data_IF_403770760124
#
_entry.id   IF_403770760124
#
_cell.length_a   1.000
_cell.length_b   1.000
_cell.length_c   1.000
_cell.angle_alpha   90.00
_cell.angle_beta   90.00
_cell.angle_gamma   90.00
#
_symmetry.space_group_name_H-M   'P 1'
#
loop_
_entity.id
_entity.type
_entity.pdbx_description
1 polymer ?
#
# COMPACT_ATOMS: atom_id res chain seq x y z
N UNK A 1 -29.67 14.29 18.49
CA UNK A 1 -28.13 15.15 17.81
C UNK A 1 -27.43 14.05 17.32
N UNK A 2 -27.78 14.51 15.59
CA UNK A 2 -27.46 13.36 14.55
C UNK A 2 -25.78 13.75 14.39
N UNK A 3 -25.20 12.15 14.06
CA UNK A 3 -23.83 12.49 13.87
C UNK A 3 -24.04 12.41 11.98
N UNK A 4 -23.45 13.41 11.58
CA UNK A 4 -23.31 13.50 9.85
C UNK A 4 -21.46 13.10 9.58
N UNK A 5 -21.32 11.94 8.84
CA UNK A 5 -20.02 11.54 8.62
C UNK A 5 -19.96 11.68 6.81
N UNK A 6 -19.08 12.22 6.55
CA UNK A 6 -19.09 11.85 4.81
C UNK A 6 -17.49 12.21 4.46
N UNK A 7 -17.14 11.34 2.96
CA UNK A 7 -15.71 11.40 3.30
C UNK A 7 -15.32 12.73 2.06
N UNK A 8 -14.51 13.26 2.14
CA UNK A 8 -14.09 14.62 1.88
C UNK A 8 -12.58 14.13 0.87
N UNK A 9 -12.60 15.53 -0.40
CA UNK A 9 -11.46 15.72 -0.71
C UNK A 9 -10.30 16.04 0.02
N UNK A 10 -8.72 15.33 -0.01
CA UNK A 10 -7.89 15.13 1.00
C UNK A 10 -7.84 17.14 1.08
N UNK A 11 -7.28 17.55 2.14
CA UNK A 11 -7.08 18.91 2.99
C UNK A 11 -5.72 19.13 2.06
N UNK A 12 -5.29 20.59 2.36
CA UNK A 12 -3.81 21.31 1.99
C UNK A 12 -3.18 20.04 2.74
N UNK A 13 -1.72 19.80 2.26
CA UNK A 13 -0.72 19.05 2.53
C UNK A 13 -0.18 19.75 4.37
N UNK A 14 -0.06 20.85 4.56
CA UNK A 14 0.10 21.49 5.36
C UNK A 14 -0.66 20.96 6.36
N UNK A 15 -2.35 21.01 6.44
CA UNK A 15 -3.28 20.69 6.94
C UNK A 15 -3.16 19.00 7.61
N UNK A 16 -3.20 18.45 6.12
CA UNK A 16 -2.77 17.18 6.69
C UNK A 16 -1.70 16.83 7.10
N UNK A 17 -0.24 17.02 7.21
CA UNK A 17 0.89 17.03 8.23
C UNK A 17 0.53 17.30 9.84
N UNK A 18 -0.59 18.51 9.79
CA UNK A 18 -0.97 18.95 11.37
C UNK A 18 -2.01 17.71 11.94
N UNK A 19 -2.86 16.90 11.14
CA UNK A 19 -3.84 15.77 11.69
C UNK A 19 -2.91 14.69 11.64
N UNK A 20 -2.15 14.57 11.24
CA UNK A 20 -1.15 13.60 11.29
C UNK A 20 -0.29 13.59 12.76
N UNK A 21 0.16 14.72 12.83
CA UNK A 21 1.22 15.33 14.16
C UNK A 21 -0.22 15.20 15.38
N UNK A 22 -1.26 15.15 15.21
CA UNK A 22 -2.51 15.68 16.18
C UNK A 22 -2.76 13.79 16.35
N UNK A 23 -2.32 13.12 15.40
CA UNK A 23 -2.78 11.77 15.50
C UNK A 23 -1.59 10.68 15.70
N UNK A 24 -0.51 10.90 15.83
CA UNK A 24 0.33 10.44 16.32
C UNK A 24 0.69 9.34 17.35
N UNK A 25 -0.10 9.29 18.62
CA UNK A 25 -0.74 8.63 19.35
C UNK A 25 -1.66 7.45 19.30
N UNK A 26 -2.81 7.59 17.97
CA UNK A 26 -3.32 6.84 17.96
C UNK A 26 -2.75 5.77 16.53
N UNK A 27 -1.72 6.37 16.15
CA UNK A 27 -0.64 5.62 15.12
C UNK A 27 0.15 4.72 15.40
N UNK A 28 0.91 5.15 16.55
CA UNK A 28 1.88 4.57 17.08
C UNK A 28 1.80 4.37 18.66
N UNK A 29 0.93 4.65 19.24
CA UNK A 29 0.95 4.56 20.71
C UNK A 29 0.63 5.67 21.64
N UNK A 30 0.66 6.07 22.73
CA UNK A 30 0.22 6.54 24.02
C UNK A 30 1.90 7.70 23.77
N UNK A 31 2.29 7.26 24.06
CA UNK A 31 3.65 8.13 24.09
C UNK A 31 4.54 8.55 23.08
N UNK A 32 3.99 8.14 21.49
CA UNK A 32 4.92 8.52 20.49
C UNK A 32 4.91 9.78 20.20
N UNK A 33 5.95 10.59 19.91
CA UNK A 33 6.38 11.70 19.45
C UNK A 33 7.18 11.90 18.61
N UNK A 34 7.13 13.09 18.17
CA UNK A 34 6.96 13.53 16.82
C UNK A 34 9.26 13.87 16.85
N UNK A 35 10.07 14.18 16.62
CA UNK A 35 11.10 14.51 15.80
C UNK A 35 11.45 15.27 15.30
N UNK A 36 12.17 16.59 15.80
CA UNK A 36 12.44 17.40 14.40
C UNK A 36 13.01 17.43 13.08
N UNK A 37 11.86 17.58 12.01
CA UNK A 37 12.93 17.66 10.95
C UNK A 37 14.30 17.94 11.05
N UNK A 38 15.12 17.06 10.07
CA UNK A 38 16.58 17.09 10.25
C UNK A 38 17.03 16.62 8.79
N UNK A 39 17.68 17.54 8.12
CA UNK A 39 18.49 17.53 6.91
C UNK A 39 17.44 17.93 5.73
N UNK A 40 17.59 17.06 4.43
CA UNK A 40 16.79 17.19 3.30
C UNK A 40 15.73 16.05 3.28
N UNK A 41 14.93 16.12 4.33
CA UNK A 41 13.65 15.31 4.33
C UNK A 41 12.99 15.47 3.19
N UNK A 42 11.97 15.08 2.70
CA UNK A 42 11.01 15.19 1.80
C UNK A 42 10.09 15.65 2.64
N UNK A 43 8.84 16.86 2.01
CA UNK A 43 7.95 17.82 2.81
C UNK A 43 6.86 17.10 3.61
N UNK A 44 7.00 15.57 2.66
CA UNK A 44 5.49 14.85 3.13
C UNK A 44 6.01 13.85 3.44
N UNK A 45 6.90 13.92 4.90
CA UNK A 45 7.75 12.99 6.18
C UNK A 45 7.49 13.35 7.20
N UNK A 46 7.30 12.58 8.63
CA UNK A 46 7.44 12.83 9.10
C UNK A 46 8.44 11.96 10.48
N UNK A 47 9.02 12.16 10.65
CA UNK A 47 9.99 11.37 12.08
C UNK A 47 9.67 11.38 13.29
N UNK A 48 9.34 10.45 13.81
CA UNK A 48 8.82 10.10 15.11
C UNK A 48 9.18 9.03 16.31
N UNK A 49 9.37 8.72 17.76
CA UNK A 49 9.62 7.60 18.05
C UNK A 49 8.49 7.09 18.66
N UNK A 50 8.40 5.95 19.18
CA UNK A 50 7.47 5.21 19.84
C UNK A 50 7.44 5.07 21.29
N UNK A 51 6.45 3.98 21.97
CA UNK A 51 6.65 4.19 23.08
C UNK A 51 7.63 3.12 23.65
N UNK A 52 8.30 2.14 22.41
CA UNK A 52 8.97 1.32 22.90
C UNK A 52 10.14 1.90 22.39
N UNK A 53 10.84 3.43 21.94
CA UNK A 53 11.62 3.94 21.42
C UNK A 53 11.70 3.47 19.95
N UNK A 54 11.75 2.80 19.42
CA UNK A 54 11.48 2.60 17.68
C UNK A 54 11.46 3.94 17.16
N UNK A 55 12.14 3.65 16.03
CA UNK A 55 12.35 5.28 15.12
C UNK A 55 11.58 4.87 14.08
N UNK A 56 10.02 5.76 13.95
CA UNK A 56 9.46 5.37 12.90
C UNK A 56 9.45 6.47 11.50
N UNK A 57 9.76 6.21 10.37
CA UNK A 57 9.66 7.16 9.53
C UNK A 57 8.24 7.07 9.24
N UNK A 58 7.64 8.43 8.71
CA UNK A 58 6.25 8.31 8.66
C UNK A 58 5.97 9.21 7.22
N UNK A 59 5.73 8.47 5.71
CA UNK A 59 5.61 9.30 4.79
C UNK A 59 4.21 9.55 4.01
N UNK A 60 3.94 10.18 4.21
CA UNK A 60 2.08 9.98 3.37
C UNK A 60 2.20 11.47 2.25
N UNK A 61 1.11 10.83 1.33
CA UNK A 61 0.66 11.74 0.42
C UNK A 61 -0.66 11.40 -0.13
N UNK A 62 -1.76 12.17 -0.50
CA UNK A 62 -3.34 11.72 -0.30
C UNK A 62 -3.88 11.70 -1.82
N UNK A 63 -2.79 12.16 -2.76
CA UNK A 63 -2.88 12.39 -4.24
C UNK A 63 -2.00 11.26 -5.13
N UNK A 64 -0.70 11.29 -4.65
CA UNK A 64 -0.30 10.88 -5.28
C UNK A 64 0.95 9.36 -4.64
N UNK A 65 0.36 8.39 -4.27
CA UNK A 65 0.59 6.90 -3.83
C UNK A 65 2.15 6.55 -3.96
N UNK A 66 2.64 6.19 -5.29
CA UNK A 66 3.93 5.99 -5.47
C UNK A 66 4.70 7.03 -5.01
N UNK A 67 4.26 8.31 -5.23
CA UNK A 67 5.33 9.31 -4.13
C UNK A 67 5.09 9.19 -3.02
N UNK A 68 4.19 8.95 -2.17
CA UNK A 68 3.96 8.19 -0.59
C UNK A 68 5.22 7.39 -0.54
N UNK A 69 5.29 6.42 -1.15
CA UNK A 69 6.27 5.12 -1.25
C UNK A 69 7.53 5.74 -1.14
N UNK A 70 7.67 6.39 -2.45
CA UNK A 70 9.18 6.45 -2.80
C UNK A 70 10.28 7.65 -2.01
N UNK A 71 8.95 8.99 -1.67
CA UNK A 71 9.71 9.82 -0.27
C UNK A 71 10.10 8.95 0.47
N UNK A 72 9.05 7.89 0.67
CA UNK A 72 9.18 7.12 2.48
C UNK A 72 10.69 6.52 1.98
N UNK A 73 11.31 5.49 0.69
CA UNK A 73 12.09 5.10 1.32
C UNK A 73 13.14 5.89 1.10
N UNK A 74 13.43 7.07 0.39
CA UNK A 74 14.17 7.69 0.11
C UNK A 74 14.41 8.66 1.83
N UNK A 75 13.55 8.72 2.80
CA UNK A 75 13.40 9.31 3.97
C UNK A 75 13.89 8.47 5.20
N UNK A 76 13.59 7.19 4.52
CA UNK A 76 14.26 6.13 5.61
C UNK A 76 15.58 5.66 5.35
N UNK A 77 16.08 6.03 3.79
CA UNK A 77 17.43 5.94 4.17
C UNK A 77 18.31 7.01 4.44
N UNK A 78 18.01 8.59 4.14
CA UNK A 78 18.07 9.21 5.17
C UNK A 78 18.17 9.64 6.11
N UNK A 79 17.30 9.34 6.93
CA UNK A 79 17.35 9.08 8.47
C UNK A 79 18.09 7.95 8.39
N UNK A 80 18.14 6.56 7.87
CA UNK A 80 19.43 5.87 8.73
C UNK A 80 20.53 6.79 8.34
N UNK A 81 20.97 7.51 7.75
CA UNK A 81 22.53 8.10 7.34
C UNK A 81 22.57 9.42 8.20
N UNK A 82 21.31 9.85 8.85
CA UNK A 82 21.54 10.55 9.96
C UNK A 82 21.56 9.94 11.92
N UNK A 83 21.34 8.56 11.75
CA UNK A 83 21.41 7.70 13.17
C UNK A 83 22.27 8.01 13.98
N UNK A 84 23.90 8.38 13.92
CA UNK A 84 24.77 8.84 13.93
C UNK A 84 24.45 10.20 14.83
N UNK A 85 24.14 11.14 14.30
CA UNK A 85 24.17 12.52 14.20
C UNK A 85 22.73 12.11 15.71
N UNK A 86 21.86 11.90 15.17
CA UNK A 86 20.21 11.84 16.42
C UNK A 86 20.58 11.12 17.02
N UNK A 87 21.89 10.06 17.35
CA UNK A 87 22.60 10.16 19.05
C UNK A 87 23.33 10.79 19.27
N UNK A 88 24.12 11.10 18.67
CA UNK A 88 24.80 12.43 19.37
C UNK A 88 24.02 13.79 20.06
N UNK A 89 22.62 13.74 19.32
CA UNK A 89 21.90 14.57 19.91
C UNK A 89 20.98 13.86 20.91
N UNK A 90 21.09 12.67 21.49
CA UNK A 90 20.22 12.29 22.73
C UNK A 90 18.70 12.20 21.95
N UNK A 91 18.47 12.73 20.54
CA UNK A 91 17.08 12.72 20.15
C UNK A 91 16.86 10.69 19.92
N UNK A 92 17.66 10.02 20.18
CA UNK A 92 17.30 8.34 20.00
C UNK A 92 18.38 7.73 20.78
N UNK A 93 17.50 6.38 21.22
CA UNK A 93 18.72 5.94 22.35
C UNK A 93 19.70 5.56 21.22
N UNK A 94 21.11 4.79 22.20
CA UNK A 94 22.50 4.48 22.06
C UNK A 94 22.02 3.19 20.79
N UNK A 95 21.63 2.29 21.66
CA UNK A 95 21.27 0.72 20.38
C UNK A 95 20.71 1.18 19.84
N UNK A 96 19.91 2.33 19.17
CA UNK A 96 18.96 1.89 18.21
C UNK A 96 19.61 1.90 16.83
N UNK A 97 19.31 0.77 16.09
CA UNK A 97 19.95 0.57 14.73
C UNK A 97 19.65 0.23 13.79
N UNK A 98 17.74 0.40 13.71
CA UNK A 98 16.73 -0.01 12.89
C UNK A 98 15.86 1.18 12.74
N UNK A 99 15.39 1.63 11.56
CA UNK A 99 14.13 2.49 11.00
C UNK A 99 13.22 2.08 10.68
N UNK A 100 12.08 2.02 10.75
CA UNK A 100 10.72 1.70 10.38
C UNK A 100 9.88 2.53 9.53
N UNK A 101 9.67 1.82 8.61
CA UNK A 101 8.64 2.86 7.52
C UNK A 101 7.37 2.66 7.85
N UNK A 102 6.22 3.61 7.66
CA UNK A 102 4.77 3.90 7.49
C UNK A 102 4.08 4.50 6.44
N UNK A 103 3.96 4.18 5.58
CA UNK A 103 3.51 4.43 4.17
C UNK A 103 1.93 5.26 4.64
N UNK A 104 1.59 6.34 4.62
CA UNK A 104 0.08 6.66 4.62
C UNK A 104 -0.67 7.08 3.35
N UNK A 105 -1.32 6.24 2.17
CA UNK A 105 -2.08 6.78 1.10
C UNK A 105 -3.48 6.48 1.33
N UNK A 106 -4.02 6.90 0.27
CA UNK A 106 -5.44 6.27 -0.45
C UNK A 106 -4.95 5.13 -0.46
N UNK A 107 -4.36 4.21 -1.51
CA UNK A 107 -4.32 3.17 -2.05
C UNK A 107 -3.11 2.91 -2.59
N UNK A 108 -2.57 1.09 -2.29
CA UNK A 108 -1.07 1.11 -2.60
C UNK A 108 -0.55 0.80 -4.23
N UNK A 109 0.06 1.25 -5.08
CA UNK A 109 0.57 1.04 -6.13
C UNK A 109 0.33 -0.83 -6.56
N UNK A 110 0.11 -0.82 -7.77
CA UNK A 110 -0.26 -2.06 -7.99
C UNK A 110 1.11 -2.86 -8.06
N UNK A 111 1.47 -3.71 -7.57
CA UNK A 111 3.11 -4.24 -7.45
C UNK A 111 3.52 -4.10 -6.22
N UNK A 112 3.26 -3.12 -5.51
CA UNK A 112 3.93 -2.45 -4.54
C UNK A 112 3.97 -3.38 -3.23
N UNK A 113 2.98 -3.84 -2.95
CA UNK A 113 2.86 -4.59 -2.22
C UNK A 113 3.33 -5.63 -1.13
N UNK A 114 3.87 -6.37 -2.35
CA UNK A 114 4.72 -8.08 -2.03
C UNK A 114 6.20 -6.99 -1.77
N UNK A 115 6.28 -5.82 -2.31
CA UNK A 115 7.84 -4.93 -1.94
C UNK A 115 7.74 -4.66 -0.84
N UNK A 116 7.03 -3.86 -0.43
CA UNK A 116 6.41 -3.11 1.10
C UNK A 116 6.77 -4.31 1.69
N UNK A 117 6.07 -5.39 2.20
CA UNK A 117 6.20 -6.89 2.74
C UNK A 117 7.46 -7.08 2.98
N UNK A 118 8.37 -7.52 1.59
CA UNK A 118 9.20 -7.93 1.63
C UNK A 118 10.54 -6.89 2.67
N UNK A 119 10.45 -5.78 2.29
CA UNK A 119 11.23 -4.55 2.69
C UNK A 119 11.12 -4.08 4.44
N UNK A 120 9.92 -5.29 5.14
CA UNK A 120 9.42 -4.31 6.25
C UNK A 120 8.71 -3.02 6.66
N UNK A 121 8.17 -2.77 4.93
CA UNK A 121 7.69 -1.18 5.34
C UNK A 121 5.72 -1.97 5.73
N UNK A 122 5.78 -1.28 6.38
CA UNK A 122 4.28 -0.98 6.54
C UNK A 122 3.66 -0.01 6.38
N UNK A 123 1.90 -0.38 5.71
CA UNK A 123 1.66 0.56 4.95
C UNK A 123 -0.30 0.75 5.82
N UNK A 124 -0.63 1.70 6.12
CA UNK A 124 -2.27 1.87 6.11
C UNK A 124 -2.67 3.09 4.90
N UNK A 125 -4.26 1.92 4.70
CA UNK A 125 -5.07 3.64 3.90
C UNK A 125 -5.46 4.46 4.79
N UNK A 126 -5.42 5.75 3.67
CA UNK A 126 -5.43 7.09 4.59
C UNK A 126 -6.65 7.38 3.96
N UNK A 127 -8.00 7.88 5.22
CA UNK A 127 -9.57 8.19 4.03
C UNK A 127 -9.22 9.80 5.06
N UNK A 128 -9.94 11.07 4.53
CA UNK A 128 -10.17 12.05 5.08
C UNK A 128 -11.76 12.27 4.99
N UNK A 129 -12.41 12.11 6.16
CA UNK A 129 -13.57 12.33 6.46
C UNK A 129 -14.01 13.62 7.20
N UNK A 130 -15.32 14.36 7.51
CA UNK A 130 -15.59 15.33 7.78
C UNK A 130 -16.89 14.50 8.72
N UNK A 131 -16.70 14.93 10.48
CA UNK A 131 -17.45 15.00 10.84
C UNK A 131 -18.14 15.69 11.59
N UNK A 132 -19.48 16.38 11.34
CA UNK A 132 -20.27 17.55 11.98
C UNK A 132 -19.59 18.70 11.15
N UNK A 133 -18.88 18.80 10.18
CA UNK A 133 -17.94 19.94 10.04
C UNK A 133 -16.41 19.73 10.22
N UNK A 134 -16.16 18.76 11.25
CA UNK A 134 -15.03 18.70 11.81
C UNK A 134 -14.51 17.85 10.80
N UNK A 135 -12.92 18.16 9.76
CA UNK A 135 -12.22 17.53 9.54
C UNK A 135 -11.05 16.52 10.33
N UNK A 136 -11.25 15.08 10.12
CA UNK A 136 -10.78 13.72 10.59
C UNK A 136 -9.80 12.93 9.67
N UNK A 137 -9.30 12.64 10.12
CA UNK A 137 -8.50 10.96 9.81
C UNK A 137 -8.64 9.71 9.73
N UNK A 138 -9.00 8.81 8.78
CA UNK A 138 -9.71 7.44 8.78
C UNK A 138 -8.56 6.70 8.31
N UNK A 139 -7.67 5.87 9.14
CA UNK A 139 -6.46 5.52 8.94
C UNK A 139 -6.76 3.97 8.93
N UNK A 140 -6.75 3.06 8.25
CA UNK A 140 -7.27 1.69 8.25
C UNK A 140 -5.76 0.79 8.07
N UNK A 141 -5.71 -0.31 8.54
CA UNK A 141 -4.55 -0.99 8.63
C UNK A 141 -4.41 -1.86 6.91
N UNK A 142 -3.51 -1.88 6.06
CA UNK A 142 -3.65 -2.73 5.11
C UNK A 142 -4.49 -3.82 5.23
N UNK A 143 -5.44 -4.15 4.55
CA UNK A 143 -6.67 -5.74 4.42
C UNK A 143 -5.52 -6.39 3.93
N UNK A 144 -5.01 -7.88 4.89
CA UNK A 144 -5.13 -8.75 4.38
C UNK A 144 -6.04 -9.43 3.34
N UNK A 145 -5.63 -9.38 1.91
CA UNK A 145 -6.78 -9.78 1.16
C UNK A 145 -7.80 -11.21 1.88
N UNK A 146 -9.09 -10.61 1.96
CA UNK A 146 -9.99 -11.47 2.87
C UNK A 146 -10.00 -12.68 1.49
N UNK A 147 -8.97 -14.04 2.21
CA UNK A 147 -9.41 -15.21 1.63
C UNK A 147 -10.98 -14.88 1.44
N UNK A 148 -11.96 -14.97 0.46
CA UNK A 148 -13.08 -14.87 0.30
C UNK A 148 -13.10 -16.51 0.12
N UNK A 149 -14.15 -17.09 1.57
CA UNK A 149 -14.20 -18.62 0.64
C UNK A 149 -15.06 -18.67 -0.35
N UNK A 150 -14.57 -19.89 -0.72
CA UNK A 150 -15.44 -20.02 -2.34
C UNK A 150 -16.81 -19.72 -2.01
N UNK A 151 -17.68 -19.10 -2.65
CA UNK A 151 -19.13 -18.66 -2.84
C UNK A 151 -19.38 -20.40 -3.33
N UNK A 152 -20.19 -21.47 -2.46
CA UNK A 152 -20.82 -21.94 -2.84
C UNK A 152 -21.88 -22.00 -3.85
N UNK A 153 -21.61 -21.93 -4.62
CA UNK A 153 -23.10 -21.67 -5.99
C UNK A 153 -24.05 -23.48 -5.44
N UNK A 154 -25.25 -22.57 -5.04
CA UNK A 154 -26.28 -23.45 -4.91
C UNK A 154 -26.45 -24.31 -6.05
N UNK A 155 -26.47 -25.53 -6.09
CA UNK A 155 -26.17 -27.00 -6.96
C UNK A 155 -27.86 -26.76 -7.07
N UNK A 156 -28.54 -26.57 -8.34
CA UNK A 156 -30.18 -26.82 -8.36
C UNK A 156 -29.88 -28.31 -8.88
N UNK A 157 -30.36 -29.30 -7.56
CA UNK A 157 -30.67 -30.43 -7.91
C UNK A 157 -31.98 -30.60 -8.72
N UNK A 158 -31.79 -30.96 -10.00
CA UNK A 158 -32.74 -31.65 -10.67
C UNK A 158 -33.21 -32.85 -10.08
N UNK A 159 -34.57 -33.27 -10.12
CA UNK A 159 -35.08 -34.54 -9.91
C UNK A 159 -35.30 -35.29 -11.59
N UNK A 160 -34.94 -36.60 -11.15
CA UNK A 160 -34.76 -37.05 -12.71
C UNK A 160 -35.72 -37.80 -13.01
N UNK A 161 -36.18 -37.87 -14.40
CA UNK A 161 -36.87 -39.10 -15.13
C UNK A 161 -36.56 -39.43 -16.31
N UNK A 162 -35.92 -40.62 -16.29
CA UNK A 162 -35.43 -41.48 -17.53
C UNK A 162 -36.85 -42.08 -18.15
N UNK A 163 -36.97 -43.19 -18.96
CA UNK A 163 -35.51 -43.88 -19.55
C UNK A 163 -36.38 -44.64 -21.40
N UNK A 164 -35.44 -44.53 -22.11
CA UNK A 164 -35.19 -45.72 -23.16
C UNK A 164 -34.14 -45.47 -23.99
N UNK A 165 -33.36 -46.91 -24.20
CA UNK A 165 -31.82 -46.97 -24.78
C UNK A 165 -31.71 -47.64 -26.22
N UNK A 166 -31.60 -47.86 -27.17
CA UNK A 166 -29.64 -48.13 -26.78
C UNK A 166 -28.57 -47.65 -27.76
N UNK A 167 -27.27 -48.11 -27.30
CA UNK A 167 -25.85 -48.45 -28.51
C UNK A 167 -25.04 -47.64 -28.43
N UNK A 168 -23.63 -48.20 -28.26
CA UNK A 168 -21.96 -47.93 -28.65
C UNK A 168 -22.05 -47.31 -29.81
N UNK A 169 -20.64 -46.89 -30.15
CA UNK A 169 -19.01 -47.42 -29.14
C UNK A 169 -18.33 -45.83 -29.39
N UNK A 170 -17.19 -45.34 -28.46
CA UNK A 170 -16.36 -44.99 -28.49
C UNK A 170 -15.82 -44.62 -29.80
N UNK A 171 -15.10 -42.79 -29.69
CA UNK A 171 -13.42 -42.82 -30.15
C UNK A 171 -12.74 -41.90 -29.47
N UNK A 172 -11.92 -42.48 -29.01
CA UNK A 172 -10.08 -42.22 -28.44
C UNK A 172 -10.18 -40.36 -28.91
N UNK A 173 -8.98 -40.48 -27.25
CA UNK A 173 -8.64 -38.91 -26.52
C UNK A 173 -7.85 -37.87 -27.56
N UNK A 174 -8.51 -36.70 -27.62
CA UNK A 174 -8.40 -35.91 -28.51
C UNK A 174 -7.09 -35.48 -28.38
N UNK A 175 -6.07 -34.82 -29.06
CA UNK A 175 -4.71 -34.63 -28.92
C UNK A 175 -4.82 -32.94 -28.19
N UNK A 176 -4.28 -32.79 -27.78
CA UNK A 176 -3.45 -31.45 -27.57
C UNK A 176 -2.81 -30.32 -28.88
N UNK A 177 -3.90 -29.33 -29.18
CA UNK A 177 -3.45 -28.46 -30.07
C UNK A 177 -2.05 -27.36 -29.75
N UNK A 178 -0.83 -27.50 -30.00
CA UNK A 178 0.66 -26.65 -29.79
C UNK A 178 -0.51 -25.09 -30.16
N UNK A 179 -0.41 -24.26 -29.30
CA UNK A 179 -0.15 -22.82 -30.01
C UNK A 179 0.81 -22.28 -30.74
N UNK A 180 1.18 -21.68 -31.90
CA UNK A 180 1.87 -20.98 -32.26
C UNK A 180 3.00 -20.33 -31.51
N UNK A 181 4.20 -20.64 -31.33
CA UNK A 181 5.57 -19.68 -31.22
C UNK A 181 5.21 -18.74 -32.18
N UNK A 182 5.75 -17.29 -31.50
CA UNK A 182 5.16 -15.94 -32.18
C UNK A 182 7.50 -15.53 -32.74
N UNK A 183 7.30 -16.08 -33.60
CA UNK A 183 8.38 -15.48 -34.26
C UNK A 183 9.02 -13.79 -34.09
N UNK A 184 9.76 -13.75 -33.20
CA UNK A 184 10.64 -12.03 -33.14
C UNK A 184 11.03 -11.75 -34.42
N UNK A 185 10.01 -10.84 -35.34
CA UNK A 185 10.54 -9.96 -36.11
C UNK A 185 9.68 -8.69 -35.95
N UNK A 186 10.10 -8.05 -35.31
CA UNK A 186 9.68 -6.36 -35.83
C UNK A 186 9.68 -6.35 -37.19
N UNK A 187 7.94 -5.20 -37.49
CA UNK A 187 7.48 -4.85 -38.84
C UNK A 187 8.51 -3.67 -39.58
N UNK A 188 9.03 -3.71 -41.18
CA UNK A 188 9.84 -2.63 -41.37
C UNK A 188 9.26 -0.85 -40.85
N UNK A 189 7.78 -1.16 -40.52
CA UNK A 189 6.94 -0.01 -39.83
C UNK A 189 7.33 0.39 -38.41
N UNK A 190 7.68 -1.04 -37.44
CA UNK A 190 8.46 -0.55 -36.47
C UNK A 190 10.01 0.11 -36.83
N UNK A 191 10.50 -0.71 -37.44
CA UNK A 191 12.04 -0.02 -37.69
C UNK A 191 12.41 1.01 -38.06
N UNK A 192 10.87 1.78 -38.97
CA UNK A 192 10.86 3.38 -39.09
C UNK A 192 10.69 4.22 -38.03
N UNK A 193 10.01 3.97 -36.71
CA UNK A 193 9.69 4.68 -35.88
C UNK A 193 10.95 4.90 -34.36
N UNK A 194 11.56 3.85 -34.71
CA UNK A 194 13.19 3.92 -33.69
C UNK A 194 13.95 4.57 -34.45
N UNK A 195 14.22 5.11 -35.82
CA UNK A 195 14.97 5.80 -36.00
C UNK A 195 14.79 7.17 -36.21
N UNK A 196 13.89 7.68 -35.92
CA UNK A 196 13.50 9.38 -35.41
C UNK A 196 13.54 9.45 -33.71
N UNK A 197 13.79 8.80 -33.07
CA UNK A 197 14.35 8.99 -31.67
C UNK A 197 15.85 9.37 -31.28
#
# INVERSE_FOLDING_TARGET
MSLHIRAVAPPTQARLRQLLLESLPQLLGSEARALPSAGHMPVDTLIALDAYQRLWVLSFNSHDPARALLDGMTALQQVRDLLPWLRQARLVGAELTECSLLVLTTDMPAGSAELAKRAGIEWRRLRCLEVNGELGLLIEPAETPALQPPRQQPTVTNPASTPAAPAAPNPQPGTLTPLPRRDNRLTPEEEAFFQHL
#
